data_IF_066913759451
#
_entry.id   IF_066913759451
#
_cell.length_a   1.000
_cell.length_b   1.000
_cell.length_c   1.000
_cell.angle_alpha   90.00
_cell.angle_beta   90.00
_cell.angle_gamma   90.00
#
_symmetry.space_group_name_H-M   'P 1'
#
loop_
_entity.id
_entity.type
_entity.pdbx_description
1 polymer ?
#
# COMPACT_ATOMS: atom_id res chain seq x y z
N UNK A 1 11.45 21.75 27.84
CA UNK A 1 10.14 21.86 27.32
C UNK A 1 8.96 22.29 28.22
N UNK A 2 8.28 23.69 27.88
CA UNK A 2 7.28 23.84 28.93
C UNK A 2 6.42 22.72 28.98
N UNK A 3 5.04 22.34 29.42
CA UNK A 3 3.65 21.51 29.73
C UNK A 3 3.06 22.10 28.34
N UNK A 4 3.12 23.29 28.47
CA UNK A 4 2.51 24.47 27.16
C UNK A 4 3.26 23.37 26.00
N UNK A 5 4.25 23.37 25.62
CA UNK A 5 4.84 22.72 24.62
C UNK A 5 4.43 21.51 24.12
N UNK A 6 4.58 20.64 25.21
CA UNK A 6 4.18 19.55 25.00
C UNK A 6 3.01 18.95 24.63
N UNK A 7 1.71 20.00 25.02
CA UNK A 7 0.47 19.62 24.46
C UNK A 7 0.25 19.77 23.08
N UNK A 8 1.33 21.31 22.70
CA UNK A 8 0.80 21.67 21.46
C UNK A 8 1.88 20.71 20.16
N UNK A 9 2.82 20.25 20.90
CA UNK A 9 3.69 18.99 20.03
C UNK A 9 2.26 17.91 19.55
N UNK A 10 1.83 17.21 20.73
CA UNK A 10 0.69 16.57 20.92
C UNK A 10 -0.15 16.16 19.90
N UNK A 11 -1.12 18.14 20.11
CA UNK A 11 -2.12 18.01 19.34
C UNK A 11 -1.52 18.22 17.44
N UNK A 12 -0.29 18.66 17.48
CA UNK A 12 0.50 18.46 16.14
C UNK A 12 0.63 17.39 15.77
N UNK A 13 0.86 16.53 16.44
CA UNK A 13 0.88 14.61 16.06
C UNK A 13 -0.38 14.09 15.70
N UNK A 14 -1.45 14.20 16.45
CA UNK A 14 -2.81 13.83 16.21
C UNK A 14 -3.62 14.22 15.36
N UNK A 15 -3.14 15.86 14.66
CA UNK A 15 -4.04 16.09 13.71
C UNK A 15 -3.05 15.43 12.40
N UNK A 16 -2.03 15.31 12.42
CA UNK A 16 -0.66 14.39 11.46
C UNK A 16 -1.39 13.20 11.26
N UNK A 17 -1.77 12.20 12.45
CA UNK A 17 -1.87 11.17 12.34
C UNK A 17 -3.73 10.64 11.71
N UNK A 18 -4.32 11.82 11.77
CA UNK A 18 -5.89 11.64 11.47
C UNK A 18 -6.25 12.20 10.43
N UNK A 19 -5.17 13.33 9.51
CA UNK A 19 -5.02 13.56 8.08
C UNK A 19 -4.35 12.33 7.32
N UNK A 20 -4.00 11.45 8.06
CA UNK A 20 -2.36 10.36 7.33
C UNK A 20 -3.75 9.32 6.74
N UNK A 21 -3.73 8.38 5.67
CA UNK A 21 -4.57 7.81 5.01
C UNK A 21 -3.72 6.28 5.39
N UNK A 22 -2.28 6.78 5.68
CA UNK A 22 -1.31 5.54 6.01
C UNK A 22 -0.58 6.08 6.94
N UNK A 23 0.13 5.49 8.09
CA UNK A 23 1.26 5.86 8.67
C UNK A 23 2.57 4.35 8.47
N UNK A 24 3.89 4.76 8.20
CA UNK A 24 4.83 3.75 8.56
C UNK A 24 5.83 4.52 9.43
N UNK A 25 5.86 3.27 10.61
CA UNK A 25 7.07 3.24 11.64
C UNK A 25 8.51 2.74 10.87
N UNK A 26 9.62 3.81 11.12
CA UNK A 26 10.92 3.50 10.50
C UNK A 26 11.78 3.45 11.87
N UNK A 27 12.99 2.55 11.36
CA UNK A 27 14.25 2.79 12.48
C UNK A 27 15.33 3.86 11.55
N UNK A 28 15.38 4.84 12.01
CA UNK A 28 16.76 5.60 11.41
C UNK A 28 18.29 5.79 11.25
N UNK A 29 18.44 5.07 12.58
CA UNK A 29 19.51 4.60 13.15
C UNK A 29 20.73 4.61 12.19
N UNK A 30 21.66 5.73 12.23
CA UNK A 30 22.72 5.61 11.04
C UNK A 30 22.45 5.82 9.92
N UNK A 31 21.84 6.35 9.60
CA UNK A 31 21.19 7.61 8.74
C UNK A 31 21.91 8.83 8.17
N UNK A 32 22.59 9.14 7.87
CA UNK A 32 23.18 10.60 7.10
C UNK A 32 22.26 11.31 6.91
N UNK A 33 22.15 12.89 7.26
CA UNK A 33 21.55 13.99 7.25
C UNK A 33 20.96 14.29 5.94
N UNK A 34 22.05 13.57 4.84
CA UNK A 34 21.92 13.61 3.35
C UNK A 34 21.41 12.98 2.73
N UNK A 35 20.94 11.55 3.52
CA UNK A 35 20.11 10.28 3.11
C UNK A 35 18.74 10.90 3.90
N UNK A 36 18.73 11.59 4.51
CA UNK A 36 17.25 11.94 5.22
C UNK A 36 16.73 12.41 4.98
N UNK A 37 17.66 13.99 4.04
CA UNK A 37 16.79 14.85 3.00
C UNK A 37 16.68 13.99 1.65
N UNK A 38 17.32 13.35 1.05
CA UNK A 38 16.84 12.47 0.14
C UNK A 38 15.81 11.49 0.29
N UNK A 39 15.62 10.67 1.45
CA UNK A 39 14.19 10.21 1.44
C UNK A 39 13.25 10.90 1.77
N UNK A 40 13.62 12.16 2.43
CA UNK A 40 12.21 13.53 2.13
C UNK A 40 11.76 13.81 0.85
N UNK A 41 12.67 13.78 0.06
CA UNK A 41 12.62 14.51 -1.24
C UNK A 41 11.77 13.18 -2.24
N UNK A 42 12.65 11.79 -1.99
CA UNK A 42 11.39 10.63 -2.66
C UNK A 42 10.42 10.66 -2.44
N UNK A 43 10.15 11.16 -1.35
CA UNK A 43 8.52 10.73 -0.47
C UNK A 43 7.41 11.84 -1.14
N UNK A 44 8.15 12.89 -1.54
CA UNK A 44 7.22 14.35 -2.29
C UNK A 44 6.79 15.03 -1.72
N UNK A 45 5.54 14.93 -1.89
CA UNK A 45 4.12 15.57 -1.09
C UNK A 45 3.14 14.47 -1.09
N UNK A 46 3.41 13.20 -1.42
CA UNK A 46 2.29 12.34 -0.74
C UNK A 46 2.80 11.90 0.73
N UNK A 47 3.72 12.10 1.09
CA UNK A 47 4.25 11.75 2.64
C UNK A 47 5.29 12.17 3.26
N UNK A 48 4.71 12.81 4.41
CA UNK A 48 5.75 13.47 5.35
C UNK A 48 6.36 12.71 6.34
N UNK A 49 8.02 12.78 6.23
CA UNK A 49 8.81 12.41 6.99
C UNK A 49 9.24 13.00 8.45
N UNK A 50 8.70 12.62 9.57
CA UNK A 50 8.77 13.38 10.82
C UNK A 50 9.63 12.46 11.48
N UNK A 51 10.61 13.05 12.41
CA UNK A 51 11.64 12.64 13.65
C UNK A 51 10.33 12.77 14.81
N UNK A 52 9.46 12.25 15.60
CA UNK A 52 8.88 12.84 16.82
C UNK A 52 9.70 12.06 18.51
N UNK A 53 9.52 12.25 19.47
CA UNK A 53 9.82 11.83 20.65
C UNK A 53 8.68 10.63 20.68
N UNK A 54 9.12 9.25 21.04
CA UNK A 54 8.67 8.41 20.94
C UNK A 54 7.39 8.41 22.12
N UNK A 55 7.34 9.18 23.32
CA UNK A 55 6.57 9.42 24.51
C UNK A 55 5.57 10.42 24.08
N UNK A 56 5.29 11.13 23.08
CA UNK A 56 4.49 12.10 22.33
C UNK A 56 4.05 11.54 21.52
N UNK A 57 4.85 10.94 20.42
CA UNK A 57 4.10 10.24 19.29
C UNK A 57 3.12 8.79 19.91
N UNK A 58 3.19 8.15 21.30
CA UNK A 58 2.74 7.21 22.11
C UNK A 58 1.39 7.68 22.11
N UNK A 59 1.17 8.59 22.72
CA UNK A 59 0.11 10.03 23.64
C UNK A 59 -1.14 10.10 22.17
N UNK A 60 -0.09 10.48 21.58
CA UNK A 60 -1.20 11.26 20.11
C UNK A 60 -1.22 9.61 19.10
N UNK A 61 -0.95 8.71 19.09
CA UNK A 61 -1.63 7.25 18.71
C UNK A 61 -2.17 6.77 19.52
N UNK A 62 -3.12 6.94 20.67
CA UNK A 62 -3.22 6.78 21.45
C UNK A 62 -5.11 7.68 21.26
N UNK A 63 -4.76 8.67 21.29
CA UNK A 63 -6.02 9.85 20.95
C UNK A 63 -6.74 9.45 19.73
N UNK A 64 -6.00 9.41 18.70
CA UNK A 64 -6.93 8.43 17.52
C UNK A 64 -6.99 6.81 17.21
N UNK A 65 -6.38 6.45 18.22
CA UNK A 65 -7.34 4.75 18.67
C UNK A 65 -6.36 4.08 17.85
N UNK A 66 -5.06 4.64 17.53
CA UNK A 66 -3.92 3.29 16.61
C UNK A 66 -2.90 2.53 18.06
N UNK A 67 -3.48 2.13 18.98
CA UNK A 67 -2.36 1.94 20.14
C UNK A 67 -1.64 0.50 20.28
N UNK A 68 -1.68 -0.04 19.04
CA UNK A 68 -0.88 -0.68 18.71
C UNK A 68 0.49 -0.59 17.90
N UNK A 69 0.88 0.44 17.72
CA UNK A 69 1.65 1.06 17.14
C UNK A 69 2.63 1.72 18.62
N UNK A 70 1.50 1.74 19.72
CA UNK A 70 2.75 2.03 20.53
C UNK A 70 3.99 1.47 21.24
N UNK A 71 3.64 -0.04 20.75
CA UNK A 71 4.45 -1.28 21.02
C UNK A 71 5.75 -1.01 20.03
N UNK A 72 5.96 -0.77 19.10
CA UNK A 72 6.83 -0.71 18.10
C UNK A 72 7.68 1.28 17.97
N UNK A 73 6.64 2.07 18.74
CA UNK A 73 7.65 3.36 19.16
C UNK A 73 8.35 3.17 20.22
N UNK A 74 9.56 2.26 19.76
CA UNK A 74 10.60 1.90 20.84
C UNK A 74 12.07 2.07 20.26
N UNK A 75 13.26 2.74 20.43
CA UNK A 75 14.58 3.14 19.99
C UNK A 75 14.31 4.38 19.20
N UNK A 76 14.88 4.45 17.97
CA UNK A 76 14.97 5.89 17.10
C UNK A 76 14.38 5.87 15.96
N UNK A 77 13.43 5.79 16.41
CA UNK A 77 11.92 6.29 15.58
C UNK A 77 11.30 6.87 14.78
N UNK A 78 11.31 7.28 13.28
CA UNK A 78 10.55 8.30 12.28
C UNK A 78 9.52 7.65 12.04
N UNK A 79 8.47 8.74 11.64
CA UNK A 79 7.42 8.53 11.56
C UNK A 79 6.97 8.96 10.04
N UNK A 80 6.88 8.38 8.82
CA UNK A 80 5.98 8.32 7.85
C UNK A 80 4.67 8.63 7.88
N UNK A 81 4.10 10.09 7.69
CA UNK A 81 2.49 9.94 7.50
C UNK A 81 2.31 10.42 5.82
N UNK A 82 1.41 9.42 5.65
CA UNK A 82 0.95 9.17 4.41
C UNK A 82 -0.19 9.83 3.89
N UNK A 83 0.13 10.99 3.16
CA UNK A 83 -1.80 11.68 2.69
C UNK A 83 -2.24 11.76 1.16
N UNK A 84 -1.82 10.21 0.54
CA UNK A 84 -1.95 10.24 -0.64
C UNK A 84 -1.91 8.30 -1.04
N UNK A 85 -1.01 8.18 -1.88
CA UNK A 85 -0.43 6.59 -2.43
C UNK A 85 0.21 5.72 -1.34
N UNK A 86 -0.75 5.52 -0.50
CA UNK A 86 0.22 4.58 0.68
C UNK A 86 1.33 3.34 -0.23
N UNK A 87 0.79 2.58 -1.31
CA UNK A 87 1.68 2.17 -1.95
C UNK A 87 2.94 2.50 -2.42
N UNK A 88 3.25 3.77 -3.22
CA UNK A 88 3.97 4.63 -3.28
C UNK A 88 4.56 4.81 -2.56
N UNK A 89 4.39 5.22 -1.41
CA UNK A 89 5.12 5.92 -0.14
C UNK A 89 6.33 4.35 0.39
N UNK A 90 5.48 3.46 0.34
CA UNK A 90 5.81 2.15 0.75
C UNK A 90 7.08 1.21 -0.23
N UNK A 91 6.48 2.30 -1.59
CA UNK A 91 7.83 1.66 -2.69
C UNK A 91 9.63 2.28 -2.16
N UNK A 92 8.62 3.49 -2.09
CA UNK A 92 10.30 4.61 -1.94
C UNK A 92 10.50 4.12 -0.86
N UNK A 93 10.02 3.62 0.73
CA UNK A 93 10.64 3.40 1.38
C UNK A 93 11.47 2.30 1.52
N UNK A 94 10.47 1.53 0.65
CA UNK A 94 11.64 -0.05 0.66
C UNK A 94 12.87 0.07 0.00
N UNK A 95 12.72 0.69 -1.56
CA UNK A 95 13.91 1.25 -2.41
C UNK A 95 14.63 1.55 -1.81
N UNK A 96 15.04 2.80 -1.03
CA UNK A 96 15.40 3.41 0.45
C UNK A 96 16.28 2.47 0.80
N UNK A 97 15.46 1.74 1.16
CA UNK A 97 15.85 0.60 2.70
C UNK A 97 17.02 -0.65 1.92
N UNK A 98 16.27 -0.55 0.67
CA UNK A 98 17.65 -1.59 -0.27
C UNK A 98 19.41 -0.75 -0.28
N UNK A 99 19.39 0.54 -0.81
CA UNK A 99 20.33 1.05 -1.05
C UNK A 99 20.90 1.66 -0.20
N UNK A 100 20.07 1.73 1.78
CA UNK A 100 20.77 2.22 2.92
C UNK A 100 20.11 1.26 3.57
N UNK A 101 20.87 0.28 4.31
CA UNK A 101 20.36 -0.90 4.99
C UNK A 101 20.23 -0.29 6.69
N UNK A 102 20.76 0.75 7.00
CA UNK A 102 20.71 1.15 8.22
C UNK A 102 19.12 1.57 8.40
N UNK A 103 18.16 1.59 7.31
CA UNK A 103 16.42 2.12 7.47
C UNK A 103 16.05 0.70 7.37
N UNK A 104 15.76 0.59 8.59
CA UNK A 104 14.87 -0.74 8.81
C UNK A 104 13.15 -0.03 9.10
N UNK A 105 12.49 -1.08 8.47
CA UNK A 105 11.28 -0.73 8.57
C UNK A 105 10.34 -1.64 9.52
N UNK A 106 9.52 -1.22 10.25
CA UNK A 106 9.28 -1.67 11.59
C UNK A 106 8.07 -2.37 11.29
N UNK A 107 7.07 -1.22 11.27
CA UNK A 107 5.20 -1.84 11.22
C UNK A 107 4.85 -0.40 10.65
N UNK A 108 3.64 -0.40 10.24
CA UNK A 108 2.94 0.72 9.98
C UNK A 108 1.15 0.74 10.71
N UNK A 109 0.45 1.51 10.28
CA UNK A 109 -1.23 1.63 9.91
C UNK A 109 -1.63 1.99 8.87
N UNK A 110 -2.58 1.22 8.31
CA UNK A 110 -3.60 1.52 7.22
C UNK A 110 -4.97 1.49 7.34
N UNK A 111 -5.95 2.76 7.61
CA UNK A 111 -6.78 2.12 7.29
C UNK A 111 -7.33 2.00 8.59
N UNK A 112 -6.94 2.31 9.68
CA UNK A 112 -6.85 2.06 11.44
C UNK A 112 -6.49 0.73 11.56
N UNK A 113 -6.25 -0.03 10.30
CA UNK A 113 -5.66 -2.01 10.48
C UNK A 113 -3.89 -1.54 10.83
N UNK A 114 -3.50 -2.31 11.91
CA UNK A 114 -1.81 -2.64 11.73
C UNK A 114 -1.55 -3.55 10.82
N UNK A 115 -0.14 -3.08 10.43
CA UNK A 115 0.45 -3.14 9.05
C UNK A 115 1.77 -3.94 9.69
N UNK A 116 2.03 -4.88 9.81
CA UNK A 116 3.61 -5.82 9.74
C UNK A 116 4.53 -5.17 9.15
N UNK A 117 5.67 -5.81 9.46
CA UNK A 117 7.05 -5.21 8.99
C UNK A 117 6.95 -5.95 7.58
N UNK A 118 6.56 -6.96 7.65
CA UNK A 118 6.13 -7.90 6.06
C UNK A 118 4.79 -7.11 5.32
N UNK A 119 3.87 -6.73 5.93
CA UNK A 119 2.91 -6.08 5.64
C UNK A 119 2.94 -5.16 4.74
N UNK A 120 3.67 -4.19 5.49
CA UNK A 120 4.49 -3.00 4.46
C UNK A 120 5.19 -3.50 3.34
N UNK A 121 5.99 -4.62 3.14
CA UNK A 121 6.90 -4.82 2.36
C UNK A 121 5.93 -5.58 1.00
N UNK A 122 4.73 -6.18 1.04
CA UNK A 122 3.84 -6.65 0.57
C UNK A 122 2.88 -5.62 -0.07
N UNK A 123 2.84 -4.56 0.62
CA UNK A 123 2.31 -3.30 0.12
C UNK A 123 2.99 -2.76 -1.24
N UNK A 124 4.82 -2.47 -0.60
CA UNK A 124 5.42 -2.10 -1.41
C UNK A 124 5.66 -2.59 -2.65
N UNK A 125 5.17 -4.25 -2.57
CA UNK A 125 5.20 -4.52 -3.64
C UNK A 125 3.94 -4.81 -5.10
N UNK A 126 2.75 -4.39 -4.05
CA UNK A 126 1.47 -4.25 -5.53
C UNK A 126 2.04 -3.61 -6.20
N UNK A 127 1.33 -3.23 -7.62
CA UNK A 127 0.98 -2.09 -8.30
C UNK A 127 0.33 -1.12 -7.45
N UNK A 128 0.37 -0.26 -8.82
CA UNK A 128 -0.14 1.39 -8.17
C UNK A 128 -2.04 0.83 -8.33
N UNK A 129 -2.66 1.75 -8.05
CA UNK A 129 -4.50 1.91 -7.68
C UNK A 129 -5.19 1.71 -9.04
N UNK A 130 -4.32 3.01 -10.32
CA UNK A 130 -4.95 2.89 -10.87
C UNK A 130 -5.00 1.22 -11.91
N UNK A 131 -3.86 0.88 -11.67
CA UNK A 131 -3.51 -0.84 -12.33
C UNK A 131 -4.19 -2.19 -11.50
N UNK A 132 -4.45 -2.05 -10.27
CA UNK A 132 -5.31 -2.81 -9.52
C UNK A 132 -6.31 -2.64 -9.64
N UNK A 133 -7.19 -1.60 -10.33
CA UNK A 133 -8.51 -1.46 -10.67
C UNK A 133 -8.77 -1.53 -12.12
N UNK A 134 -7.68 -1.28 -13.33
CA UNK A 134 -8.00 -1.71 -14.44
C UNK A 134 -7.97 -3.43 -14.22
N UNK A 135 -7.20 -3.97 -13.56
CA UNK A 135 -6.90 -5.83 -13.74
C UNK A 135 -8.69 -6.11 -13.01
N UNK A 136 -9.03 -5.10 -11.88
CA UNK A 136 -10.33 -5.57 -11.22
C UNK A 136 -11.73 -5.70 -11.93
N UNK A 137 -11.01 -4.79 -13.16
CA UNK A 137 -12.36 -4.27 -14.05
C UNK A 137 -11.89 -5.26 -15.07
N UNK A 138 -10.76 -5.60 -15.53
CA UNK A 138 -10.43 -6.77 -16.61
C UNK A 138 -10.73 -7.68 -16.32
N UNK A 139 -11.22 -8.11 -15.19
CA UNK A 139 -11.00 -9.90 -14.74
C UNK A 139 -13.14 -9.70 -14.63
N UNK A 140 -13.64 -8.55 -14.31
CA UNK A 140 -15.35 -8.75 -13.98
C UNK A 140 -15.32 -8.98 -15.71
N UNK A 141 -14.74 -7.83 -16.74
CA UNK A 141 -15.19 -7.84 -18.15
C UNK A 141 -14.88 -9.34 -18.77
N UNK A 142 -13.79 -10.15 -17.90
CA UNK A 142 -13.39 -10.96 -18.71
C UNK A 142 -14.41 -12.23 -18.72
N UNK A 143 -15.08 -12.53 -16.82
CA UNK A 143 -16.53 -13.26 -16.74
C UNK A 143 -17.39 -13.21 -17.28
N UNK A 144 -17.98 -11.69 -17.79
CA UNK A 144 -18.85 -11.93 -18.33
C UNK A 144 -18.87 -12.06 -19.96
N UNK A 145 -17.75 -11.96 -20.39
CA UNK A 145 -17.24 -12.79 -21.80
C UNK A 145 -17.49 -13.90 -21.83
N UNK A 146 -16.72 -14.58 -20.77
CA UNK A 146 -16.83 -16.33 -20.58
C UNK A 146 -17.95 -16.76 -20.83
N UNK A 147 -19.52 -16.13 -19.81
CA UNK A 147 -20.56 -16.20 -19.29
C UNK A 147 -21.22 -16.06 -20.96
N UNK A 148 -20.99 -14.73 -21.95
CA UNK A 148 -21.75 -14.95 -22.97
C UNK A 148 -21.00 -16.28 -24.22
N UNK A 149 -19.88 -16.28 -24.27
CA UNK A 149 -19.43 -17.57 -24.58
C UNK A 149 -19.05 -19.04 -24.55
N UNK A 150 -20.16 -19.03 -23.54
CA UNK A 150 -20.40 -20.47 -23.09
C UNK A 150 -22.56 -20.34 -23.67
N UNK A 151 -22.73 -19.43 -23.47
CA UNK A 151 -24.46 -19.35 -23.98
C UNK A 151 -24.13 -19.45 -25.51
N UNK A 152 -22.91 -18.64 -26.16
CA UNK A 152 -22.98 -19.02 -27.36
C UNK A 152 -22.51 -20.67 -28.62
N UNK A 153 -21.86 -21.16 -27.22
CA UNK A 153 -20.89 -22.58 -27.31
C UNK A 153 -22.14 -23.68 -28.31
N UNK A 154 -23.12 -23.97 -27.68
CA UNK A 154 -24.08 -24.87 -27.91
C UNK A 154 -24.55 -24.12 -29.42
N UNK A 155 -25.04 -23.22 -29.73
CA UNK A 155 -25.41 -23.10 -31.22
C UNK A 155 -24.36 -23.34 -32.22
N UNK A 156 -23.19 -22.70 -31.44
CA UNK A 156 -22.15 -23.18 -32.87
C UNK A 156 -21.85 -24.59 -32.78
N UNK A 157 -21.40 -24.78 -31.70
CA UNK A 157 -21.38 -26.87 -31.31
C UNK A 157 -22.40 -26.87 -32.55
N UNK A 158 -23.76 -26.90 -32.65
CA UNK A 158 -24.68 -27.44 -33.63
C UNK A 158 -24.22 -27.56 -34.99
N UNK A 159 -23.94 -26.40 -35.44
CA UNK A 159 -23.73 -25.46 -36.80
C UNK A 159 -22.45 -26.44 -37.22
N UNK A 160 -21.54 -26.65 -36.50
CA UNK A 160 -19.87 -26.86 -36.79
C UNK A 160 -20.23 -28.53 -37.22
N UNK A 161 -21.52 -29.03 -36.15
CA UNK A 161 -21.72 -30.73 -36.10
C UNK A 161 -22.61 -31.19 -37.80
N UNK A 162 -23.31 -30.01 -38.20
CA UNK A 162 -24.15 -29.81 -39.45
C UNK A 162 -23.18 -29.90 -40.55
N UNK A 163 -22.55 -28.80 -40.18
CA UNK A 163 -20.88 -28.60 -41.86
C UNK A 163 -20.33 -29.82 -41.62
N UNK A 164 -19.51 -30.58 -40.58
CA UNK A 164 -18.88 -31.86 -40.73
C UNK A 164 -19.89 -32.55 -41.31
N UNK A 165 -20.99 -33.49 -40.68
CA UNK A 165 -21.75 -34.15 -41.54
C UNK A 165 -22.27 -33.90 -42.89
N UNK A 166 -22.22 -32.59 -43.33
CA UNK A 166 -22.62 -32.25 -44.67
C UNK A 166 -20.80 -32.89 -45.66
N UNK A 167 -19.56 -32.35 -44.97
CA UNK A 167 -18.20 -32.54 -45.65
C UNK A 167 -18.05 -34.31 -45.90
N UNK A 168 -18.58 -34.74 -45.12
CA UNK A 168 -18.69 -36.82 -45.15
C UNK A 168 -19.38 -37.02 -46.51
N UNK A 169 -20.54 -36.45 -46.30
CA UNK A 169 -21.32 -36.38 -47.10
C UNK A 169 -21.21 -36.57 -48.91
N UNK A 170 -20.29 -35.05 -48.70
CA UNK A 170 -20.20 -35.14 -49.70
C UNK A 170 -18.53 -35.77 -50.62
N UNK A 171 -17.69 -36.04 -49.58
CA UNK A 171 -16.92 -36.91 -49.84
C UNK A 171 -17.20 -38.43 -50.27
N UNK A 172 -18.32 -38.90 -49.86
CA UNK A 172 -18.98 -40.10 -50.03
C UNK A 172 -19.48 -40.28 -51.32
N UNK A 173 -20.05 -39.14 -51.95
CA UNK A 173 -20.97 -39.11 -53.34
C UNK A 173 -19.67 -39.16 -54.35
#
# INVERSE_FOLDING_TARGET
>A
MAKSDKVAAVAELVERFRAADAVLLTEYRGLTVGQLKQLRRGLGENATYAVAKNTLARLAAKEVGLDFLAEDLKGPTAIAFVSGEPVEAAKTLRDFAKENPALVLKSGAMDGAPLSAEGVKKLADLESREVLLAKAAGVLKAKIGQAAFAFNALPVKAVRTIDALREKQSEAA
#
